data_IF_722289335305
#
_entry.id   IF_722289335305
#
_cell.length_a   1.000
_cell.length_b   1.000
_cell.length_c   1.000
_cell.angle_alpha   90.00
_cell.angle_beta   90.00
_cell.angle_gamma   90.00
#
_symmetry.space_group_name_H-M   'P 1'
#
loop_
_entity.id
_entity.type
_entity.pdbx_description
1 polymer ?
#
# COMPACT_ATOMS: atom_id res chain seq x y z
N UNK A 1 -4.38 -11.92 11.25
CA UNK A 1 -2.71 -11.65 11.23
C UNK A 1 -2.32 -10.81 10.57
N UNK A 2 -3.42 -10.29 9.58
CA UNK A 2 -3.29 -8.80 8.61
C UNK A 2 -2.77 -7.34 9.21
N UNK A 3 -3.32 -7.55 10.35
CA UNK A 3 -3.46 -6.06 11.38
C UNK A 3 -1.66 -6.63 11.54
N UNK A 4 -1.13 -6.74 11.84
CA UNK A 4 0.36 -6.65 12.33
C UNK A 4 1.59 -6.64 11.07
N UNK A 5 1.32 -6.95 9.91
CA UNK A 5 1.69 -6.54 9.02
C UNK A 5 1.50 -5.31 8.83
N UNK A 6 0.25 -4.96 8.29
CA UNK A 6 0.05 -3.15 8.12
C UNK A 6 0.20 -2.40 9.45
N UNK A 7 0.83 -2.60 10.60
CA UNK A 7 1.27 -1.90 11.53
C UNK A 7 2.74 -1.95 11.36
N UNK A 8 3.48 -3.13 11.12
CA UNK A 8 5.00 -2.73 10.37
C UNK A 8 5.10 -2.14 9.24
N UNK A 9 4.55 -2.18 8.18
CA UNK A 9 4.56 -1.37 7.27
C UNK A 9 4.39 0.14 7.28
N UNK A 10 3.41 0.45 8.39
CA UNK A 10 3.14 1.77 8.64
C UNK A 10 4.33 2.50 9.46
N UNK A 11 5.04 1.06 10.53
CA UNK A 11 6.36 2.32 11.14
C UNK A 11 7.36 1.95 10.08
N UNK A 12 7.38 1.91 8.70
CA UNK A 12 8.62 1.98 8.20
C UNK A 12 8.12 3.27 6.99
N UNK A 13 6.92 3.97 6.90
CA UNK A 13 6.40 5.09 6.30
C UNK A 13 7.33 5.91 6.59
N UNK A 14 7.15 6.91 5.35
CA UNK A 14 8.48 8.42 5.80
C UNK A 14 9.85 7.98 6.48
N UNK A 15 10.57 6.39 6.58
CA UNK A 15 11.56 5.99 6.26
C UNK A 15 11.97 5.90 5.16
N UNK A 16 13.52 5.38 4.92
CA UNK A 16 14.66 5.74 3.56
C UNK A 16 13.73 4.75 2.67
N UNK A 17 13.00 3.86 3.35
CA UNK A 17 11.80 2.29 2.38
C UNK A 17 10.97 3.16 1.89
N UNK A 18 10.44 4.38 2.47
CA UNK A 18 9.43 4.98 1.91
C UNK A 18 8.96 5.08 0.47
N UNK A 19 8.66 4.53 0.09
CA UNK A 19 8.37 3.88 -1.71
C UNK A 19 6.65 3.32 -2.08
N UNK A 20 6.85 3.26 -3.40
CA UNK A 20 5.71 2.76 -4.37
C UNK A 20 5.61 1.43 -3.79
N UNK A 21 6.42 0.80 -3.68
CA UNK A 21 6.68 -0.69 -2.97
C UNK A 21 5.94 -0.77 -1.89
N UNK A 22 5.93 -0.11 -0.69
CA UNK A 22 5.68 -0.08 0.93
C UNK A 22 4.02 0.48 0.81
N UNK A 23 4.04 1.30 0.20
CA UNK A 23 2.41 1.78 -0.07
C UNK A 23 1.81 0.66 -0.62
N UNK A 24 1.90 0.27 -1.77
CA UNK A 24 1.57 -1.20 -2.35
C UNK A 24 1.11 -2.19 -1.64
N UNK A 25 2.07 -2.85 -0.96
CA UNK A 25 1.93 -3.83 0.09
C UNK A 25 0.90 -3.91 1.59
N UNK A 26 0.76 -2.13 1.61
CA UNK A 26 0.14 -1.89 2.44
C UNK A 26 -1.79 -1.65 1.92
N UNK A 27 -1.76 -0.95 0.58
CA UNK A 27 -3.03 -1.20 0.37
C UNK A 27 -3.58 -2.77 0.33
N UNK A 28 -2.21 -3.94 -0.66
CA UNK A 28 -2.71 -4.91 -0.49
C UNK A 28 -3.41 -5.89 0.41
N UNK A 29 -2.45 -5.49 1.90
CA UNK A 29 -3.24 -5.91 3.31
C UNK A 29 -4.44 -5.22 3.98
N UNK A 30 -4.75 -4.38 3.21
CA UNK A 30 -6.01 -3.79 3.64
C UNK A 30 -6.86 -4.47 3.02
N UNK A 31 -6.72 -4.57 1.71
CA UNK A 31 -7.10 -5.23 1.05
C UNK A 31 -7.65 -6.95 1.35
N UNK A 32 -6.63 -7.55 1.88
CA UNK A 32 -7.09 -9.22 2.46
C UNK A 32 -7.37 -8.31 3.62
N UNK A 33 -7.67 -7.27 4.75
CA UNK A 33 -8.46 -7.16 5.68
C UNK A 33 -10.02 -7.13 5.63
N UNK A 34 -10.12 -6.78 4.11
CA UNK A 34 -11.76 -5.93 3.71
C UNK A 34 -11.72 -4.76 4.08
N UNK A 35 -10.70 -3.79 4.04
CA UNK A 35 -10.68 -2.38 4.08
C UNK A 35 -10.44 -1.71 2.79
N UNK A 36 -11.60 -2.06 1.95
CA UNK A 36 -10.85 -1.97 0.77
C UNK A 36 -11.04 0.00 0.55
N UNK A 37 -11.98 0.65 1.28
CA UNK A 37 -11.93 2.19 1.05
C UNK A 37 -9.88 2.57 1.49
N UNK A 38 -8.97 2.26 2.40
CA UNK A 38 -8.06 2.30 2.98
C UNK A 38 -7.25 1.67 2.31
N UNK A 39 -7.50 0.82 1.54
CA UNK A 39 -6.31 0.01 0.10
C UNK A 39 -6.64 0.92 -1.13
N UNK A 40 -7.53 1.91 -1.68
CA UNK A 40 -7.49 2.31 -2.95
C UNK A 40 -6.80 3.06 -2.46
N UNK A 41 -6.63 4.03 -1.03
CA UNK A 41 -5.92 5.31 -0.53
C UNK A 41 -4.64 4.81 -0.86
N UNK A 42 -4.07 3.74 0.21
CA UNK A 42 -2.80 3.33 0.10
C UNK A 42 -2.33 3.18 -1.42
N UNK A 43 -2.98 2.41 -2.20
CA UNK A 43 -2.83 1.83 -3.79
C UNK A 43 -2.36 3.26 -4.42
N UNK A 44 -3.33 4.45 -4.39
CA UNK A 44 -3.38 5.53 -5.40
C UNK A 44 -2.01 6.70 -4.54
N UNK A 45 -1.75 6.05 -3.08
CA UNK A 45 -0.48 7.01 -3.29
C UNK A 45 0.77 6.23 -3.16
N UNK A 46 0.82 4.70 -3.85
CA UNK A 46 2.14 3.85 -4.48
C UNK A 46 1.81 4.68 -5.80
N UNK A 47 0.99 4.74 -6.59
CA UNK A 47 1.38 5.20 -8.17
C UNK A 47 1.34 6.96 -8.27
N UNK A 48 1.05 7.70 -7.36
CA UNK A 48 1.23 9.12 -7.36
C UNK A 48 2.95 9.35 -7.25
N UNK A 49 3.68 8.28 -6.19
CA UNK A 49 5.22 8.43 -6.01
C UNK A 49 5.67 7.42 -7.62
N UNK A 50 5.11 6.58 -7.54
CA UNK A 50 5.82 5.92 -8.98
C UNK A 50 4.91 6.02 -9.80
N UNK A 51 4.46 6.42 -10.93
CA UNK A 51 3.12 6.11 -11.61
C UNK A 51 3.96 4.80 -13.13
N UNK A 52 5.00 4.57 -12.63
CA UNK A 52 5.32 3.31 -13.13
C UNK A 52 5.09 2.36 -12.46
N UNK A 53 4.64 2.05 -11.27
CA UNK A 53 4.26 1.29 -10.76
C UNK A 53 3.06 0.29 -10.91
N UNK A 54 3.17 -0.56 -12.05
CA UNK A 54 1.96 -1.05 -12.85
C UNK A 54 1.03 -2.28 -11.85
N UNK A 55 2.10 -2.83 -10.84
CA UNK A 55 1.62 -3.58 -10.07
C UNK A 55 0.05 -2.65 -9.11
N UNK A 56 0.17 -1.84 -8.83
CA UNK A 56 -0.75 -0.53 -7.93
C UNK A 56 -2.04 -0.57 -8.71
N UNK A 57 -1.81 -0.41 -9.98
CA UNK A 57 -2.89 -0.07 -11.29
C UNK A 57 -3.36 -1.24 -10.86
N UNK A 58 -2.36 -2.37 -11.44
CA UNK A 58 -3.81 -3.44 -11.32
C UNK A 58 -4.52 -4.34 -10.38
N UNK A 59 -3.84 -3.61 -8.94
CA UNK A 59 -4.76 -3.72 -7.80
C UNK A 59 -6.38 -2.73 -7.62
N UNK A 60 -5.80 -1.35 -8.18
CA UNK A 60 -7.01 -0.34 -8.25
C UNK A 60 -8.21 -0.72 -9.48
N UNK A 61 -7.74 -1.72 -10.15
CA UNK A 61 -8.74 -2.14 -11.23
C UNK A 61 -8.69 -1.20 -12.85
#
# INVERSE_FOLDING_TARGET
>A
MTTAIIANLEKLLDGPRDGALLRYSLGNEHLKAGNYQQAVDRLRQAVDRDGSYSAAWKLLG
#
